data_IF_448903121759
#
_entry.id   IF_448903121759
#
_cell.length_a   1.000
_cell.length_b   1.000
_cell.length_c   1.000
_cell.angle_alpha   90.00
_cell.angle_beta   90.00
_cell.angle_gamma   90.00
#
_symmetry.space_group_name_H-M   'P 1'
#
loop_
_entity.id
_entity.type
_entity.pdbx_description
1 polymer ?
#
# COMPACT_ATOMS: atom_id res chain seq x y z
N UNK A 1 6.16 8.19 10.97
CA UNK A 1 7.18 7.26 11.68
C UNK A 1 8.67 8.59 11.23
N UNK A 2 9.86 8.31 11.40
CA UNK A 2 10.52 9.22 10.58
C UNK A 2 11.34 8.13 9.57
N UNK A 3 11.54 8.51 8.52
CA UNK A 3 12.22 7.67 7.48
C UNK A 3 13.63 8.20 6.78
N UNK A 4 13.96 9.47 7.61
CA UNK A 4 15.49 9.77 6.81
C UNK A 4 16.21 8.30 7.11
N UNK A 5 16.05 8.06 8.16
CA UNK A 5 17.16 6.43 7.74
C UNK A 5 16.91 5.78 6.26
N UNK A 6 16.24 5.87 6.00
CA UNK A 6 16.27 4.86 4.85
C UNK A 6 17.06 5.50 3.65
N UNK A 7 17.44 6.94 3.80
CA UNK A 7 18.74 6.94 2.71
C UNK A 7 20.20 6.92 3.31
N UNK A 8 20.31 6.35 4.92
CA UNK A 8 21.35 5.95 5.51
C UNK A 8 22.39 4.91 4.89
N UNK A 9 23.65 4.42 5.67
CA UNK A 9 24.42 3.91 4.78
C UNK A 9 24.11 2.54 6.27
N UNK A 10 24.17 1.60 5.59
CA UNK A 10 23.55 0.60 6.47
C UNK A 10 24.30 0.23 7.29
N UNK A 11 25.50 0.29 7.77
CA UNK A 11 25.98 0.08 8.88
C UNK A 11 26.33 1.17 9.71
N UNK A 12 25.50 2.21 9.58
CA UNK A 12 24.92 3.33 10.64
C UNK A 12 23.77 2.72 11.61
N UNK A 13 24.24 3.41 13.01
CA UNK A 13 23.65 2.69 13.90
C UNK A 13 21.86 3.15 13.33
N UNK A 14 21.79 4.64 13.19
CA UNK A 14 20.24 5.10 12.88
C UNK A 14 19.36 4.30 11.34
N UNK A 15 20.25 3.88 10.52
CA UNK A 15 19.75 2.42 9.84
C UNK A 15 19.20 1.37 10.42
N UNK A 16 19.77 0.75 10.87
CA UNK A 16 19.44 -0.31 11.92
C UNK A 16 18.23 -0.07 12.58
N UNK A 17 18.43 0.71 13.56
CA UNK A 17 17.04 1.36 14.45
C UNK A 17 16.12 1.76 13.76
N UNK A 18 16.15 2.42 12.38
CA UNK A 18 15.11 2.65 11.26
C UNK A 18 14.57 1.18 11.17
N UNK A 19 15.19 0.07 10.74
CA UNK A 19 14.78 -1.00 9.97
C UNK A 19 14.14 -2.06 11.04
N UNK A 20 14.30 -1.61 12.81
CA UNK A 20 13.58 -2.61 13.11
C UNK A 20 12.54 -1.87 13.57
N UNK A 21 12.60 0.12 14.01
CA UNK A 21 10.83 0.47 13.90
C UNK A 21 9.99 -0.10 12.89
N UNK A 22 10.37 -0.13 11.45
CA UNK A 22 9.71 -0.82 10.15
C UNK A 22 9.25 -1.87 10.56
N UNK A 23 10.26 -2.59 11.06
CA UNK A 23 9.75 -4.05 11.18
C UNK A 23 8.50 -4.49 12.45
N UNK A 24 9.21 -3.53 13.54
CA UNK A 24 7.59 -3.71 14.33
C UNK A 24 6.58 -2.65 13.98
N UNK A 25 6.77 -1.76 13.20
CA UNK A 25 5.68 -1.35 12.23
C UNK A 25 4.80 -2.66 11.43
N UNK A 26 5.60 -3.41 10.84
CA UNK A 26 4.96 -3.71 9.71
C UNK A 26 4.34 -5.05 10.21
N UNK A 27 4.52 -5.83 11.22
CA UNK A 27 4.52 -7.08 11.96
C UNK A 27 3.39 -6.60 13.33
N UNK A 28 2.93 -4.99 13.29
CA UNK A 28 1.95 -5.90 14.09
C UNK A 28 0.34 -5.30 13.89
N UNK A 29 0.13 -5.74 12.85
CA UNK A 29 -0.83 -5.54 11.47
C UNK A 29 -0.84 -7.14 11.53
N UNK A 30 -1.97 -7.90 11.24
CA UNK A 30 -2.00 -9.08 10.71
C UNK A 30 -1.50 -9.62 9.26
N UNK A 31 -0.81 -10.50 10.04
CA UNK A 31 0.40 -11.10 8.14
C UNK A 31 -0.44 -12.02 7.62
N UNK A 32 -0.23 -12.63 6.91
CA UNK A 32 -0.35 -13.92 6.01
C UNK A 32 0.24 -14.43 6.57
N UNK A 33 -0.06 -15.99 7.28
CA UNK A 33 0.63 -16.24 7.44
C UNK A 33 2.01 -16.54 8.75
N UNK A 34 2.23 -15.29 9.07
CA UNK A 34 3.25 -14.57 9.94
C UNK A 34 4.40 -14.01 9.24
N UNK A 35 3.98 -13.67 7.82
CA UNK A 35 4.78 -12.92 6.78
C UNK A 35 4.09 -12.03 6.05
N UNK A 36 5.02 -11.07 5.68
CA UNK A 36 4.84 -9.36 5.01
C UNK A 36 5.91 -9.43 3.49
N UNK A 37 5.06 -8.34 2.93
CA UNK A 37 5.85 -8.38 2.16
C UNK A 37 7.01 -7.52 2.14
N UNK A 38 8.02 -8.06 1.18
CA UNK A 38 9.48 -7.74 1.57
C UNK A 38 10.07 -6.30 0.60
N UNK A 39 10.10 -5.18 1.48
CA UNK A 39 10.49 -3.73 0.58
C UNK A 39 11.68 -3.83 0.51
N UNK A 40 12.61 -4.60 0.49
CA UNK A 40 14.05 -4.53 -0.03
C UNK A 40 14.02 -4.18 -1.54
N UNK A 41 15.72 -3.78 -1.95
CA UNK A 41 15.33 -2.88 -3.04
C UNK A 41 15.25 -4.41 -4.41
N UNK A 42 15.55 -5.16 -4.26
CA UNK A 42 15.35 -6.42 -4.93
C UNK A 42 14.10 -6.83 -4.62
N UNK A 43 13.51 -6.57 -3.98
CA UNK A 43 11.65 -7.22 -3.99
C UNK A 43 10.47 -6.34 -4.19
N UNK A 44 10.58 -4.99 -3.97
CA UNK A 44 10.00 -3.88 -4.17
C UNK A 44 8.35 -4.63 -3.80
N UNK A 45 8.04 -4.87 -2.58
CA UNK A 45 6.81 -5.40 -1.92
C UNK A 45 6.34 -6.67 -3.07
N UNK A 46 7.52 -7.54 -3.65
CA UNK A 46 6.53 -8.61 -4.20
C UNK A 46 6.54 -10.15 -3.62
N UNK A 47 7.21 -10.00 -2.98
CA UNK A 47 6.71 -11.42 -2.36
C UNK A 47 6.62 -11.75 -0.72
N UNK A 48 6.12 -12.28 0.18
CA UNK A 48 5.75 -12.41 0.86
C UNK A 48 6.99 -13.62 1.97
N UNK A 49 8.07 -13.16 2.88
CA UNK A 49 8.95 -13.14 3.57
C UNK A 49 8.66 -12.93 5.40
N UNK A 50 9.17 -13.85 5.86
CA UNK A 50 9.60 -13.87 7.39
C UNK A 50 10.08 -12.99 7.93
N UNK A 51 9.78 -12.88 9.22
CA UNK A 51 10.25 -11.46 10.24
C UNK A 51 11.95 -10.92 9.78
N UNK A 52 12.58 -12.52 10.20
CA UNK A 52 14.10 -12.89 9.87
C UNK A 52 14.43 -12.94 8.27
N UNK A 53 13.96 -13.00 7.49
CA UNK A 53 13.55 -13.21 5.75
C UNK A 53 14.15 -11.36 5.49
N UNK A 54 12.96 -10.73 5.82
CA UNK A 54 12.86 -9.22 5.98
C UNK A 54 14.00 -8.59 6.37
N UNK A 55 14.18 -8.49 7.47
CA UNK A 55 15.06 -8.36 8.43
C UNK A 55 16.71 -8.36 7.36
N UNK A 56 17.07 -9.29 7.21
CA UNK A 56 18.07 -9.89 6.82
C UNK A 56 18.49 -9.52 5.17
N UNK A 57 17.33 -9.30 4.36
CA UNK A 57 17.30 -8.57 3.26
C UNK A 57 17.39 -7.33 3.61
N UNK A 58 16.90 -6.23 4.25
CA UNK A 58 16.72 -5.00 4.67
C UNK A 58 18.48 -4.49 4.99
N UNK A 59 19.09 -5.46 5.63
CA UNK A 59 20.16 -5.36 5.94
C UNK A 59 21.28 -5.48 5.38
N UNK A 60 20.97 -6.31 3.87
CA UNK A 60 21.79 -7.04 2.85
C UNK A 60 21.75 -6.07 1.52
N UNK A 61 20.61 -5.78 1.21
CA UNK A 61 20.09 -5.35 -0.12
C UNK A 61 19.24 -4.26 0.02
N UNK A 62 19.12 -3.24 1.16
CA UNK A 62 18.41 -1.73 1.84
C UNK A 62 16.68 -2.32 1.17
N UNK A 63 16.55 -0.97 2.03
CA UNK A 63 15.12 -0.63 1.76
C UNK A 63 14.79 -0.22 0.70
N UNK A 64 13.99 -0.09 -0.35
CA UNK A 64 13.84 0.31 -1.67
C UNK A 64 13.30 2.33 -1.39
N UNK A 65 14.68 2.68 -1.67
CA UNK A 65 14.90 4.23 -1.13
C UNK A 65 13.13 4.78 -1.79
N UNK A 66 12.80 4.28 -3.01
CA UNK A 66 11.70 4.96 -3.17
C UNK A 66 10.35 4.48 -3.11
N UNK A 67 10.34 3.57 -2.07
CA UNK A 67 8.93 3.40 -0.91
C UNK A 67 8.67 4.05 0.43
N UNK A 68 9.04 5.49 -0.12
CA UNK A 68 8.39 6.36 1.44
C UNK A 68 6.83 6.29 1.96
N UNK A 69 6.13 5.50 0.98
CA UNK A 69 4.89 5.14 2.05
C UNK A 69 4.54 3.77 2.39
N UNK A 70 4.78 3.58 2.98
CA UNK A 70 4.50 1.75 3.53
C UNK A 70 2.92 1.67 3.60
N UNK A 71 2.12 2.23 2.69
CA UNK A 71 0.93 1.41 2.32
C UNK A 71 0.68 0.14 2.60
N UNK A 72 2.09 -0.64 2.00
CA UNK A 72 1.99 -1.76 1.72
C UNK A 72 2.27 -2.77 3.35
N UNK A 73 2.28 -1.74 4.45
CA UNK A 73 2.39 -2.09 5.47
C UNK A 73 1.43 -1.75 6.39
N UNK A 74 0.44 -0.93 6.18
CA UNK A 74 -0.61 -0.50 6.44
C UNK A 74 -0.83 1.39 7.22
N UNK A 75 0.73 1.88 6.37
CA UNK A 75 0.98 3.51 6.52
C UNK A 75 -0.27 3.65 5.53
N UNK A 76 -1.19 4.36 6.17
CA UNK A 76 -2.09 5.32 5.70
C UNK A 76 -1.33 6.68 5.09
N UNK A 77 -1.31 7.34 3.94
CA UNK A 77 -0.63 8.69 3.54
C UNK A 77 -2.60 9.17 3.87
N UNK A 78 -1.96 10.14 4.75
CA UNK A 78 -3.17 10.93 5.36
C UNK A 78 -3.80 12.34 4.04
N UNK A 79 -4.52 11.27 3.09
CA UNK A 79 -5.35 12.12 2.01
C UNK A 79 -6.14 12.94 2.94
N UNK A 80 -5.99 14.30 2.97
CA UNK A 80 -7.22 15.04 3.83
C UNK A 80 -8.87 14.26 3.46
N UNK A 81 -8.80 13.96 4.16
CA UNK A 81 -10.42 13.51 4.42
C UNK A 81 -11.50 14.23 3.15
N UNK A 82 -11.47 13.47 2.53
CA UNK A 82 -13.49 13.11 2.22
C UNK A 82 -14.13 12.53 2.28
N UNK A 83 -14.07 12.45 3.78
CA UNK A 83 -15.06 11.81 4.94
C UNK A 83 -16.54 11.66 3.87
N UNK A 84 -16.63 10.64 3.23
CA UNK A 84 -17.91 9.77 3.21
C UNK A 84 -17.79 8.44 3.75
N UNK A 85 -18.15 8.11 4.78
CA UNK A 85 -18.39 6.43 5.38
C UNK A 85 -18.63 5.69 3.99
N UNK A 86 -17.99 4.21 4.14
CA UNK A 86 -18.62 3.07 2.99
C UNK A 86 -19.71 2.92 2.88
N UNK A 87 -20.25 2.88 3.82
CA UNK A 87 -21.72 3.06 4.48
C UNK A 87 -22.48 3.84 5.59
N UNK A 88 -23.57 4.05 5.87
CA UNK A 88 -23.88 4.33 7.12
C UNK A 88 -23.68 3.91 8.15
N UNK A 89 -22.54 4.20 9.04
CA UNK A 89 -22.46 3.76 10.42
C UNK A 89 -21.16 2.62 10.30
N UNK A 90 -20.42 2.91 8.98
CA UNK A 90 -18.92 2.27 8.90
C UNK A 90 -17.79 2.94 9.13
N UNK A 91 -17.48 2.19 10.94
CA UNK A 91 -16.48 3.14 11.46
C UNK A 91 -15.03 2.57 11.41
N UNK A 92 -14.61 1.54 10.14
CA UNK A 92 -13.81 1.00 9.73
C UNK A 92 -13.23 1.55 8.45
N UNK A 93 -13.94 2.46 7.40
CA UNK A 93 -13.58 2.47 6.28
C UNK A 93 -14.15 3.24 5.95
N UNK A 94 -13.56 4.42 5.44
CA UNK A 94 -14.06 5.58 4.55
C UNK A 94 -14.26 4.49 3.13
N UNK A 95 -15.29 5.38 2.30
CA UNK A 95 -15.54 4.64 0.57
C UNK A 95 -14.33 4.87 0.09
N UNK A 96 -13.17 6.09 0.44
CA UNK A 96 -12.03 6.34 -0.34
C UNK A 96 -10.82 5.06 -0.25
N UNK A 97 -10.63 4.89 1.39
CA UNK A 97 -9.40 4.06 1.61
C UNK A 97 -10.10 2.65 1.67
N UNK A 98 -11.57 2.17 1.87
CA UNK A 98 -11.62 1.10 1.31
C UNK A 98 -11.39 0.78 -0.37
N UNK A 99 -11.83 1.41 -1.55
CA UNK A 99 -11.44 1.48 -2.78
C UNK A 99 -9.61 1.26 -3.21
N UNK A 100 -9.24 1.95 -2.11
CA UNK A 100 -7.29 2.11 -2.45
C UNK A 100 -7.22 0.61 -1.69
N UNK A 101 -7.61 0.11 -0.76
CA UNK A 101 -7.41 -1.12 -0.53
C UNK A 101 -7.63 -2.47 -1.45
N UNK A 102 -9.08 -2.38 -2.03
CA UNK A 102 -9.65 -2.76 -3.03
C UNK A 102 -8.43 -3.04 -4.41
N UNK A 103 -8.41 -1.62 -4.98
CA UNK A 103 -7.74 -1.35 -6.24
C UNK A 103 -6.27 -2.32 -5.66
N UNK A 104 -5.41 -1.92 -4.91
CA UNK A 104 -4.06 -2.27 -4.69
C UNK A 104 -4.35 -3.83 -4.13
N UNK A 105 -5.35 -4.78 -3.90
CA UNK A 105 -4.97 -6.33 -4.06
C UNK A 105 -5.18 -6.56 -5.66
N UNK A 106 -6.09 -5.50 -6.03
CA UNK A 106 -6.16 -6.00 -7.59
C UNK A 106 -4.99 -5.90 -8.36
N UNK A 107 -3.83 -4.56 -8.05
CA UNK A 107 -2.72 -4.77 -9.00
C UNK A 107 -1.55 -5.63 -8.07
N UNK A 108 -1.84 -6.00 -7.34
CA UNK A 108 -0.63 -6.90 -6.14
C UNK A 108 -0.95 -8.18 -7.30
N UNK A 109 -2.51 -8.54 -6.92
CA UNK A 109 -2.72 -10.00 -7.51
C UNK A 109 -2.54 -10.15 -9.05
N UNK A 110 -2.45 -9.06 -9.31
CA UNK A 110 -2.67 -8.91 -11.03
C UNK A 110 -4.09 -9.47 -11.45
N UNK A 111 -4.71 -9.04 -10.85
CA UNK A 111 -5.99 -9.43 -11.04
C UNK A 111 -6.62 -8.85 -12.12
N UNK A 112 -7.41 -9.16 -13.27
CA UNK A 112 -7.75 -8.70 -14.75
C UNK A 112 -9.07 -7.60 -14.20
N UNK A 113 -8.91 -6.82 -15.66
CA UNK A 113 -9.77 -5.82 -15.20
C UNK A 113 -11.43 -6.22 -14.93
N UNK A 114 -12.12 -7.46 -15.74
CA UNK A 114 -13.02 -8.47 -15.66
C UNK A 114 -12.99 -8.90 -14.14
N UNK A 115 -12.33 -9.23 -13.91
CA UNK A 115 -12.58 -9.67 -12.69
C UNK A 115 -12.67 -9.00 -11.19
N UNK A 116 -12.30 -8.31 -11.43
CA UNK A 116 -12.40 -6.73 -10.43
C UNK A 116 -13.72 -6.07 -10.78
N UNK A 117 -14.19 -6.02 -11.99
CA UNK A 117 -15.14 -5.49 -12.11
C UNK A 117 -16.56 -6.44 -11.76
N UNK A 118 -16.30 -7.60 -11.98
CA UNK A 118 -17.48 -8.60 -11.23
C UNK A 118 -17.19 -8.19 -9.73
N UNK A 119 -16.11 -8.65 -8.86
CA UNK A 119 -16.28 -8.21 -7.23
C UNK A 119 -16.81 -6.89 -7.33
N UNK A 120 -16.77 -5.63 -7.86
CA UNK A 120 -16.63 -4.66 -7.50
C UNK A 120 -19.39 -4.66 -7.67
N UNK A 121 -19.10 -5.42 -8.72
CA UNK A 121 -20.60 -5.40 -8.65
C UNK A 121 -21.07 -6.65 -7.42
N UNK A 122 -20.20 -7.70 -6.99
CA UNK A 122 -20.60 -8.59 -5.63
C UNK A 122 -20.63 -7.98 -4.35
N UNK A 123 -19.53 -6.65 -4.32
CA UNK A 123 -19.31 -5.79 -3.63
C UNK A 123 -20.77 -4.97 -3.09
N UNK A 124 -21.22 -4.19 -4.11
CA UNK A 124 -22.27 -3.37 -4.33
C UNK A 124 -23.71 -4.01 -3.60
N UNK A 125 -24.16 -5.69 -4.86
CA UNK A 125 -25.18 -6.12 -4.02
C UNK A 125 -25.00 -6.63 -2.29
N UNK A 126 -23.55 -7.09 -1.91
CA UNK A 126 -23.62 -7.67 -0.60
C UNK A 126 -23.45 -6.74 0.38
N UNK A 127 -23.02 -5.22 0.16
CA UNK A 127 -23.10 -4.02 1.03
C UNK A 127 -24.38 -3.55 1.40
N UNK A 128 -25.03 -2.66 2.50
CA UNK A 128 -25.82 -2.31 2.94
C UNK A 128 -26.10 -0.73 2.00
N UNK A 129 -27.47 -0.67 1.82
CA UNK A 129 -27.71 0.70 1.37
C UNK A 129 -26.93 1.86 1.86
N UNK A 130 -26.41 2.75 0.25
CA UNK A 130 -25.52 4.04 0.80
C UNK A 130 -24.21 3.79 0.54
N UNK A 131 -23.92 2.81 0.33
CA UNK A 131 -22.51 1.90 -0.22
C UNK A 131 -22.04 2.57 -1.12
N UNK A 132 -22.72 3.14 -2.33
CA UNK A 132 -22.44 3.40 -3.41
C UNK A 132 -21.41 3.84 -4.09
N UNK A 133 -20.46 2.22 -4.08
CA UNK A 133 -19.49 2.09 -4.85
C UNK A 133 -19.61 2.08 -6.09
N UNK A 134 -18.09 2.29 -6.64
CA UNK A 134 -18.09 2.04 -8.60
C UNK A 134 -18.00 0.92 -8.94
N UNK A 135 -18.85 0.56 -10.09
CA UNK A 135 -19.21 -0.33 -10.87
C UNK A 135 -18.17 -0.91 -11.43
N UNK A 136 -17.18 -0.47 -11.85
CA UNK A 136 -15.96 -0.61 -12.48
C UNK A 136 -14.81 -0.22 -12.34
N UNK A 137 -13.50 -0.44 -12.63
CA UNK A 137 -12.42 -0.55 -12.35
C UNK A 137 -11.87 0.69 -12.82
N UNK A 138 -12.54 1.25 -14.11
CA UNK A 138 -12.15 2.86 -14.86
C UNK A 138 -12.71 3.40 -13.81
N UNK A 139 -14.10 3.90 -12.96
CA UNK A 139 -14.45 4.75 -12.43
C UNK A 139 -13.78 4.61 -10.98
N UNK A 140 -13.33 3.36 -10.36
CA UNK A 140 -12.37 3.38 -9.44
C UNK A 140 -10.66 4.11 -9.24
N UNK A 141 -10.11 3.62 -10.62
CA UNK A 141 -9.18 4.24 -10.90
C UNK A 141 -9.19 6.04 -11.13
N UNK A 142 -10.38 6.61 -11.69
CA UNK A 142 -10.95 7.90 -11.64
C UNK A 142 -11.24 8.53 -10.45
N UNK A 143 -11.85 7.93 -9.32
CA UNK A 143 -11.66 8.16 -7.80
C UNK A 143 -10.31 8.60 -7.02
N UNK A 144 -9.48 7.36 -7.09
CA UNK A 144 -7.86 7.15 -6.71
C UNK A 144 -7.71 8.30 -7.07
N UNK A 145 -7.40 8.40 -9.06
CA UNK A 145 -6.74 9.64 -9.32
C UNK A 145 -7.25 11.39 -8.88
N UNK A 146 -8.09 11.39 -8.70
CA UNK A 146 -9.04 12.37 -8.44
C UNK A 146 -8.57 12.88 -6.93
N UNK A 147 -8.29 11.90 -6.27
CA UNK A 147 -7.78 12.10 -4.55
C UNK A 147 -6.28 11.92 -4.66
N UNK A 148 -5.66 11.88 -5.82
CA UNK A 148 -4.12 11.88 -5.72
C UNK A 148 -3.21 12.82 -6.20
N UNK A 149 -4.14 14.30 -6.37
CA UNK A 149 -3.78 15.74 -6.97
C UNK A 149 -2.68 15.76 -5.82
N UNK A 150 -1.74 15.55 -5.88
CA UNK A 150 -0.13 15.50 -5.59
C UNK A 150 0.68 14.55 -5.62
N UNK A 151 0.51 14.01 -6.87
CA UNK A 151 1.53 13.06 -7.99
C UNK A 151 1.85 13.68 -8.98
N UNK A 152 3.23 14.42 -8.41
CA UNK A 152 4.35 14.99 -9.39
C UNK A 152 4.57 14.00 -10.56
N UNK A 153 4.13 13.62 -11.91
CA UNK A 153 4.27 12.66 -12.97
C UNK A 153 6.14 12.97 -12.79
N UNK A 154 6.90 12.19 -12.11
CA UNK A 154 8.59 12.18 -12.94
C UNK A 154 8.24 11.71 -14.18
N UNK A 155 9.10 12.59 -14.82
CA UNK A 155 9.12 12.37 -16.23
C UNK A 155 10.38 10.80 -16.38
N UNK A 156 10.08 10.18 -16.41
CA UNK A 156 11.06 9.02 -16.79
C UNK A 156 12.12 9.37 -18.04
N UNK A 157 13.14 9.34 -17.41
CA UNK A 157 14.21 9.94 -17.93
C UNK A 157 15.16 9.23 -19.24
N UNK A 158 14.90 10.14 -20.13
CA UNK A 158 14.79 9.12 -21.67
C UNK A 158 15.92 7.78 -21.65
N UNK A 159 16.99 8.08 -20.65
CA UNK A 159 18.59 7.43 -20.76
C UNK A 159 17.93 6.32 -20.13
N UNK A 160 16.81 5.32 -18.94
CA UNK A 160 16.66 4.16 -18.21
C UNK A 160 18.22 4.13 -17.49
N UNK A 161 18.42 5.30 -17.09
CA UNK A 161 20.02 5.55 -15.90
C UNK A 161 19.31 5.52 -14.28
#
# INVERSE_FOLDING_TARGET
>A
MDKSWMSQPRWIQEYIDGVNSFLEFAFLRPSISGKILCPCSSFINRYFRSYEEVKDHLMIKEICRGYTVWNSHGEEKLIADTETELYPGCKLFSKLSFLLHLYRIKCLNSWTSKSFDILLELLIEALPDGSALPKNTYEVKKIIKASDLGYTKIHVCPNDC
#
